data_IF_452185756607
#
_entry.id   IF_452185756607
#
_cell.length_a   1.000
_cell.length_b   1.000
_cell.length_c   1.000
_cell.angle_alpha   90.00
_cell.angle_beta   90.00
_cell.angle_gamma   90.00
#
_symmetry.space_group_name_H-M   'P 1'
#
loop_
_entity.id
_entity.type
_entity.pdbx_description
1 polymer ?
#
# COMPACT_ATOMS: atom_id res chain seq x y z
N UNK A 1 21.79 11.60 -20.31
CA UNK A 1 20.37 11.02 -20.57
C UNK A 1 19.19 12.05 -19.33
N UNK A 2 18.38 12.77 -20.03
CA UNK A 2 17.45 13.59 -19.67
C UNK A 2 17.17 12.94 -18.46
N UNK A 3 16.57 13.75 -17.49
CA UNK A 3 16.32 13.52 -16.19
C UNK A 3 14.64 14.47 -16.38
N UNK A 4 13.93 14.01 -16.92
CA UNK A 4 12.46 13.86 -16.64
C UNK A 4 12.23 13.69 -15.39
N UNK A 5 11.27 14.65 -14.67
CA UNK A 5 10.78 13.96 -13.27
C UNK A 5 9.79 13.24 -13.40
N UNK A 6 10.37 12.47 -12.23
CA UNK A 6 8.92 11.31 -12.13
C UNK A 6 7.65 11.51 -12.11
N UNK A 7 6.64 10.95 -12.39
CA UNK A 7 5.22 11.49 -12.65
C UNK A 7 4.84 11.70 -10.98
N UNK A 8 4.67 12.52 -10.44
CA UNK A 8 4.45 12.57 -8.78
C UNK A 8 5.12 13.67 -8.05
N UNK A 9 6.16 14.39 -8.83
CA UNK A 9 7.38 15.44 -7.96
C UNK A 9 6.15 17.28 -7.34
N UNK A 10 5.95 16.44 -6.18
CA UNK A 10 5.52 17.84 -5.77
C UNK A 10 6.84 18.97 -5.30
N UNK A 11 6.54 20.16 -6.29
CA UNK A 11 7.86 20.73 -5.70
C UNK A 11 7.24 21.72 -4.37
N UNK A 12 8.31 21.69 -3.81
CA UNK A 12 8.12 22.10 -2.62
C UNK A 12 8.46 21.01 -1.37
N UNK A 13 8.48 20.11 -1.38
CA UNK A 13 7.88 19.12 -0.05
C UNK A 13 9.54 18.37 0.09
N UNK A 14 10.18 18.69 1.03
CA UNK A 14 11.11 17.83 1.71
C UNK A 14 10.62 16.64 2.74
N UNK A 15 10.73 15.15 2.68
CA UNK A 15 12.13 15.28 1.49
C UNK A 15 11.38 14.03 0.70
N UNK A 16 11.09 14.89 -0.53
CA UNK A 16 11.04 14.01 -2.39
C UNK A 16 11.97 12.91 -2.21
N UNK A 17 13.33 13.17 -2.02
CA UNK A 17 14.64 12.53 -2.25
C UNK A 17 15.36 11.82 -0.92
N UNK A 18 14.43 11.35 0.22
CA UNK A 18 14.82 10.90 1.18
C UNK A 18 15.46 9.54 1.25
N UNK A 19 16.97 9.22 1.30
CA UNK A 19 17.52 7.94 0.66
C UNK A 19 16.36 7.00 1.46
N UNK A 20 15.92 5.82 0.50
CA UNK A 20 15.33 5.00 1.21
C UNK A 20 16.07 4.14 1.84
N UNK A 21 15.89 3.56 2.72
CA UNK A 21 16.52 2.26 3.64
C UNK A 21 17.27 1.80 2.83
N UNK A 22 18.44 0.98 3.04
CA UNK A 22 19.36 0.16 2.24
C UNK A 22 18.90 -1.46 1.89
N UNK A 23 17.99 -1.69 3.04
CA UNK A 23 17.07 -3.21 2.84
C UNK A 23 15.71 -2.83 1.89
N UNK A 24 15.43 -1.58 2.06
CA UNK A 24 14.13 -1.50 1.19
C UNK A 24 13.84 -1.14 0.00
N UNK A 25 13.09 -2.93 -0.36
CA UNK A 25 12.89 -3.32 -1.73
C UNK A 25 11.42 -3.31 -1.97
N UNK A 26 11.37 -1.68 -2.96
CA UNK A 26 9.96 -1.37 -3.39
C UNK A 26 9.54 -2.29 -4.52
N UNK A 27 10.39 -3.09 -5.49
CA UNK A 27 10.04 -3.54 -6.23
C UNK A 27 9.34 -4.78 -6.07
N UNK A 28 9.92 -5.44 -4.82
CA UNK A 28 9.54 -6.81 -4.51
C UNK A 28 7.96 -6.72 -4.08
N UNK A 29 7.53 -5.40 -3.34
CA UNK A 29 6.31 -5.30 -2.27
C UNK A 29 5.52 -4.82 -3.28
N UNK A 30 5.97 -3.94 -4.63
CA UNK A 30 4.93 -3.51 -5.94
C UNK A 30 4.68 -4.84 -6.54
N UNK A 31 5.23 -5.82 -6.89
CA UNK A 31 5.02 -7.51 -7.17
C UNK A 31 4.31 -7.91 -6.16
N UNK A 32 4.52 -8.23 -5.13
CA UNK A 32 3.63 -8.52 -4.45
C UNK A 32 2.62 -8.22 -4.05
N UNK A 33 1.86 -7.03 -4.48
CA UNK A 33 0.90 -6.49 -3.99
C UNK A 33 0.03 -6.46 -5.46
N UNK A 34 0.21 -6.13 -6.86
CA UNK A 34 0.54 -6.62 -8.03
C UNK A 34 -0.29 -8.35 -8.30
N UNK A 35 0.37 -9.02 -7.91
CA UNK A 35 0.32 -10.30 -8.08
C UNK A 35 -0.56 -11.23 -7.06
N UNK A 36 -1.21 -10.22 -5.59
CA UNK A 36 -1.82 -11.05 -4.53
C UNK A 36 -3.43 -10.56 -4.69
N UNK A 37 -3.13 -9.17 -4.90
CA UNK A 37 -4.68 -8.10 -5.22
C UNK A 37 -5.57 -8.57 -6.31
N UNK A 38 -6.41 -8.82 -5.89
CA UNK A 38 -7.77 -9.51 -7.16
C UNK A 38 -8.78 -8.77 -7.41
N UNK A 39 -9.32 -7.35 -6.69
CA UNK A 39 -9.76 -6.00 -6.93
C UNK A 39 -9.41 -5.20 -6.77
N UNK A 40 -9.62 -3.70 -7.39
CA UNK A 40 -8.62 -2.65 -7.52
C UNK A 40 -9.80 -1.70 -7.96
N UNK A 41 -9.58 -0.46 -7.75
CA UNK A 41 -10.33 0.63 -7.70
C UNK A 41 -9.66 1.28 -8.97
N UNK A 42 -10.24 1.35 -10.36
CA UNK A 42 -9.43 2.09 -11.38
C UNK A 42 -10.54 3.61 -11.75
N UNK A 43 -9.31 4.32 -11.35
CA UNK A 43 -9.41 5.53 -11.88
C UNK A 43 -9.36 5.47 -13.71
N UNK A 44 -10.31 5.92 -14.12
CA UNK A 44 -10.39 6.55 -15.46
C UNK A 44 -10.71 8.43 -15.91
N UNK A 45 -10.82 9.22 -16.85
CA UNK A 45 -11.08 10.37 -17.00
C UNK A 45 -12.30 10.47 -17.70
N UNK A 46 -13.63 10.56 -17.20
CA UNK A 46 -14.77 10.91 -18.24
C UNK A 46 -14.70 11.61 -19.08
N UNK A 47 -15.15 11.20 -20.15
CA UNK A 47 -15.05 11.25 -21.31
C UNK A 47 -16.10 12.84 -21.66
N UNK A 48 -17.01 13.01 -20.77
CA UNK A 48 -18.39 14.27 -21.08
C UNK A 48 -17.68 15.31 -20.66
N UNK A 49 -17.17 15.29 -18.68
CA UNK A 49 -16.88 16.13 -18.43
C UNK A 49 -16.08 16.56 -17.68
N UNK A 50 -14.87 15.47 -18.17
CA UNK A 50 -13.13 15.62 -17.62
C UNK A 50 -12.77 15.42 -16.47
N UNK A 51 -13.64 15.12 -15.55
CA UNK A 51 -13.66 14.82 -13.88
C UNK A 51 -13.28 13.22 -14.19
N UNK A 52 -12.15 13.18 -12.91
CA UNK A 52 -11.84 11.68 -12.96
C UNK A 52 -12.78 11.05 -11.88
N UNK A 53 -12.82 9.76 -12.42
CA UNK A 53 -14.13 9.02 -12.21
C UNK A 53 -12.82 7.35 -11.47
N UNK A 54 -13.81 7.49 -10.33
CA UNK A 54 -13.34 5.86 -9.89
C UNK A 54 -14.30 4.87 -9.57
N UNK A 55 -13.66 3.32 -10.35
CA UNK A 55 -15.06 2.55 -10.42
C UNK A 55 -14.12 1.11 -9.43
N UNK A 56 -14.92 0.34 -9.39
CA UNK A 56 -14.48 -1.21 -8.97
C UNK A 56 -14.25 -2.29 -10.18
N UNK A 57 -13.13 -2.53 -10.36
CA UNK A 57 -13.08 -3.98 -11.09
C UNK A 57 -12.08 -4.90 -10.92
N UNK A 58 -11.94 -6.16 -11.50
CA UNK A 58 -11.26 -7.27 -11.06
C UNK A 58 -9.96 -6.95 -11.73
N UNK A 59 -9.27 -7.71 -11.26
CA UNK A 59 -7.67 -7.60 -11.51
C UNK A 59 -7.15 -8.82 -11.35
N UNK A 60 -6.47 -9.29 -12.59
CA UNK A 60 -5.58 -9.98 -12.94
C UNK A 60 -3.80 -9.27 -13.35
N UNK A 61 -3.22 -10.32 -13.36
CA UNK A 61 -1.98 -9.81 -14.18
C UNK A 61 -1.54 -10.67 -15.47
N UNK A 62 -0.55 -10.24 -16.22
CA UNK A 62 0.70 -10.71 -17.27
C UNK A 62 1.45 -10.91 -17.06
N UNK A 63 2.19 -11.98 -17.15
CA UNK A 63 3.60 -12.56 -16.90
C UNK A 63 4.65 -11.45 -16.45
N UNK A 64 4.82 -10.33 -17.48
CA UNK A 64 5.49 -9.36 -16.89
C UNK A 64 5.18 -9.02 -15.69
N UNK A 65 3.46 -8.63 -15.45
CA UNK A 65 3.14 -8.25 -14.23
C UNK A 65 2.00 -6.99 -14.44
N UNK A 66 1.90 -6.52 -16.33
CA UNK A 66 1.54 -5.90 -16.47
C UNK A 66 -0.43 -6.17 -15.62
N UNK A 67 -1.34 -4.78 -15.44
CA UNK A 67 -1.85 -5.40 -14.68
C UNK A 67 -3.42 -5.75 -16.07
N UNK A 68 -4.09 -6.76 -15.84
CA UNK A 68 -5.04 -6.81 -16.97
C UNK A 68 -7.19 -6.48 -16.22
N UNK A 69 -7.63 -6.23 -16.90
CA UNK A 69 -8.89 -6.14 -16.35
C UNK A 69 -9.89 -6.56 -17.68
N UNK A 70 -11.47 -6.85 -17.37
CA UNK A 70 -12.22 -7.63 -18.70
C UNK A 70 -13.71 -6.73 -18.05
N UNK A 71 -14.10 -5.80 -18.91
CA UNK A 71 -14.93 -4.40 -18.72
C UNK A 71 -15.77 -5.19 -20.14
N UNK A 72 -17.58 -4.38 -19.48
CA UNK A 72 -18.56 -4.82 -20.70
C UNK A 72 -18.01 -3.18 -21.55
N UNK A 73 -18.41 -3.56 -22.85
CA UNK A 73 -18.75 -2.59 -23.73
C UNK A 73 -19.74 -1.18 -23.30
N UNK A 74 -20.41 -1.74 -22.39
CA UNK A 74 -21.87 -1.14 -21.93
C UNK A 74 -21.03 0.29 -21.01
N UNK A 75 -19.98 -0.45 -20.20
CA UNK A 75 -19.62 0.62 -18.70
C UNK A 75 -19.18 1.96 -19.11
N UNK A 76 -19.37 3.12 -18.07
CA UNK A 76 -19.35 3.86 -18.28
C UNK A 76 -17.54 4.14 -18.39
N UNK A 77 -16.85 3.88 -17.84
CA UNK A 77 -15.24 3.47 -17.48
C UNK A 77 -14.78 3.29 -19.22
N UNK A 78 -15.57 1.54 -19.53
CA UNK A 78 -15.18 1.29 -20.74
C UNK A 78 -15.11 2.33 -21.94
N UNK A 79 -16.32 3.19 -21.96
CA UNK A 79 -16.41 4.57 -23.09
C UNK A 79 -15.29 5.48 -22.56
N UNK A 80 -14.68 5.87 -21.19
CA UNK A 80 -13.73 6.71 -20.56
C UNK A 80 -12.18 6.21 -21.54
N UNK A 81 -11.99 4.72 -21.60
CA UNK A 81 -10.72 4.62 -21.87
C UNK A 81 -10.28 4.49 -23.48
N UNK A 82 -11.89 3.98 -24.14
CA UNK A 82 -11.70 4.34 -25.43
C UNK A 82 -11.31 5.90 -25.96
N UNK A 83 -11.91 6.58 -25.36
CA UNK A 83 -11.81 8.26 -25.47
C UNK A 83 -10.16 8.54 -24.91
N UNK A 84 -9.92 8.31 -23.55
CA UNK A 84 -8.38 8.43 -23.29
C UNK A 84 -8.18 6.65 -22.37
N UNK A 85 -7.20 6.39 -22.69
CA UNK A 85 -6.79 5.29 -22.59
C UNK A 85 -5.99 5.78 -21.12
N UNK A 86 -5.05 6.43 -20.55
CA UNK A 86 -4.67 7.03 -19.49
C UNK A 86 -5.54 6.69 -18.45
N UNK A 87 -5.08 5.97 -17.41
CA UNK A 87 -5.91 5.47 -16.11
C UNK A 87 -4.65 5.33 -14.79
N UNK A 88 -5.47 5.21 -13.59
CA UNK A 88 -4.76 4.65 -12.23
C UNK A 88 -5.58 3.31 -11.91
N UNK A 89 -5.08 2.83 -11.33
CA UNK A 89 -5.15 1.55 -10.68
C UNK A 89 -4.77 1.31 -9.24
N UNK A 90 -5.49 1.22 -8.31
CA UNK A 90 -5.48 1.38 -7.05
C UNK A 90 -5.50 0.07 -6.29
N UNK A 91 -4.55 -0.78 -5.80
CA UNK A 91 -4.53 -2.39 -5.63
C UNK A 91 -4.10 -1.75 -3.73
N UNK A 92 -5.13 -1.52 -2.45
CA UNK A 92 -5.15 -2.15 -1.83
C UNK A 92 -5.32 -3.19 -1.08
N UNK A 93 -4.29 -3.34 -0.22
CA UNK A 93 -4.27 -5.22 0.78
C UNK A 93 -5.40 -4.46 1.83
N UNK A 94 -6.73 -5.56 1.55
CA UNK A 94 -7.54 -5.57 3.02
C UNK A 94 -6.93 -6.71 4.09
N UNK A 95 -7.63 -5.89 4.91
CA UNK A 95 -7.67 -6.87 6.36
C UNK A 95 -8.09 -6.28 7.87
N UNK A 96 -7.73 -6.99 8.90
CA UNK A 96 -8.83 -6.54 9.78
C UNK A 96 -7.98 -5.70 10.54
N UNK A 97 -8.14 -4.43 11.33
CA UNK A 97 -7.83 -3.30 11.57
C UNK A 97 -7.82 -1.87 10.62
N UNK A 98 -6.91 -0.98 11.17
CA UNK A 98 -7.03 0.62 10.32
C UNK A 98 -6.65 0.20 8.76
N UNK A 99 -7.40 0.39 7.57
CA UNK A 99 -7.48 0.05 6.45
C UNK A 99 -6.26 0.97 5.71
N UNK A 100 -6.30 2.32 6.78
CA UNK A 100 -5.39 3.05 6.64
C UNK A 100 -3.38 2.56 6.65
N UNK A 101 -3.78 1.44 7.39
CA UNK A 101 -2.60 1.08 8.30
C UNK A 101 -1.73 0.07 6.94
N UNK A 102 -2.82 -0.60 6.02
CA UNK A 102 -2.44 -1.63 5.37
C UNK A 102 -1.48 -0.85 3.36
N UNK A 103 -0.61 -2.22 3.30
CA UNK A 103 0.06 -1.63 1.96
C UNK A 103 -1.46 -1.41 0.99
N UNK A 104 -0.34 -0.32 -0.13
CA UNK A 104 -1.05 -0.11 -1.21
C UNK A 104 -0.63 0.34 -2.33
N UNK A 105 -0.66 0.17 -3.82
CA UNK A 105 0.25 0.15 -4.59
C UNK A 105 -0.91 1.13 -5.45
N UNK A 106 -1.05 2.01 -5.70
CA UNK A 106 -1.37 3.11 -7.30
C UNK A 106 -0.11 2.79 -8.44
N UNK A 107 -1.03 1.87 -9.25
CA UNK A 107 -0.57 2.31 -10.81
C UNK A 107 -0.60 2.95 -12.01
N UNK A 108 -0.24 3.92 -12.87
CA UNK A 108 -0.60 4.65 -13.40
C UNK A 108 -0.33 4.04 -14.98
N UNK A 109 -0.72 4.20 -15.76
CA UNK A 109 -0.24 3.85 -17.28
C UNK A 109 -1.56 4.45 -18.32
N UNK A 110 -1.60 3.51 -19.27
CA UNK A 110 -2.56 3.46 -20.62
C UNK A 110 -2.91 2.17 -20.85
N UNK A 111 -4.27 2.31 -20.07
CA UNK A 111 -5.26 0.82 -21.17
C UNK A 111 -5.64 1.04 -22.30
N UNK A 112 -4.97 -0.68 -22.79
CA UNK A 112 -5.55 -0.07 -24.24
C UNK A 112 -6.29 -1.52 -24.67
N UNK A 113 -7.18 -1.88 -25.28
CA UNK A 113 -7.64 -3.40 -25.15
C UNK A 113 -7.00 -4.27 -26.48
N UNK A 114 -7.01 -5.28 -25.75
CA UNK A 114 -6.06 -6.37 -26.93
C UNK A 114 -6.61 -7.20 -27.62
N UNK A 115 -6.60 -6.78 -29.13
CA UNK A 115 -7.02 -6.79 -30.33
C UNK A 115 -6.73 -8.22 -31.16
N UNK A 116 -5.66 -8.47 -30.91
CA UNK A 116 -4.63 -9.44 -30.94
C UNK A 116 -5.20 -10.99 -30.54
N UNK A 117 -5.22 -11.86 -31.33
CA UNK A 117 -6.78 -12.57 -30.45
C UNK A 117 -6.09 -14.40 -30.00
N UNK A 118 -4.42 -14.54 -30.26
CA UNK A 118 -3.47 -15.37 -29.67
C UNK A 118 -3.29 -14.54 -28.67
N UNK A 119 -3.07 -13.65 -28.25
CA UNK A 119 -2.37 -12.93 -27.17
C UNK A 119 -4.12 -12.75 -26.13
N UNK A 120 -4.49 -12.69 -26.68
CA UNK A 120 -6.32 -12.55 -26.02
C UNK A 120 -6.55 -13.79 -25.44
N UNK A 121 -6.38 -14.92 -26.13
CA UNK A 121 -6.46 -15.96 -25.38
C UNK A 121 -5.63 -16.61 -24.50
N UNK A 122 -4.53 -16.40 -24.60
CA UNK A 122 -3.24 -16.78 -23.62
C UNK A 122 -3.64 -15.56 -22.14
N UNK A 123 -4.40 -14.58 -22.51
CA UNK A 123 -4.26 -13.50 -21.66
C UNK A 123 -5.53 -14.30 -20.75
N UNK A 124 -6.62 -14.22 -21.27
CA UNK A 124 -7.94 -14.66 -20.92
C UNK A 124 -7.75 -16.26 -19.98
N UNK A 125 -7.39 -17.21 -20.66
CA UNK A 125 -6.98 -18.17 -19.56
C UNK A 125 -6.28 -18.02 -18.32
N UNK A 126 -5.44 -16.87 -18.49
CA UNK A 126 -4.61 -16.43 -17.24
C UNK A 126 -5.40 -15.57 -16.14
N UNK A 127 -6.38 -14.74 -16.68
CA UNK A 127 -7.56 -14.04 -15.86
C UNK A 127 -8.27 -15.14 -15.51
N UNK A 128 -8.59 -16.12 -15.94
CA UNK A 128 -9.95 -17.15 -15.54
C UNK A 128 -9.15 -18.42 -14.11
N UNK A 129 -7.68 -18.10 -14.62
CA UNK A 129 -7.25 -18.96 -13.36
C UNK A 129 -6.72 -18.34 -12.11
N UNK A 130 -7.27 -16.75 -12.07
CA UNK A 130 -6.98 -16.14 -11.27
C UNK A 130 -8.17 -15.72 -10.36
N UNK A 131 -9.17 -15.61 -11.30
CA UNK A 131 -10.63 -15.20 -11.09
C UNK A 131 -12.06 -16.28 -11.91
N UNK A 132 -11.77 -17.84 -11.56
CA UNK A 132 -13.09 -18.31 -12.17
C UNK A 132 -14.61 -17.97 -12.25
N UNK A 133 -14.62 -17.25 -11.41
CA UNK A 133 -15.72 -16.78 -11.29
C UNK A 133 -16.54 -15.86 -12.77
N UNK A 134 -14.89 -15.36 -13.18
CA UNK A 134 -15.18 -14.37 -14.55
C UNK A 134 -16.09 -15.40 -15.95
N UNK A 135 -15.61 -16.71 -15.28
CA UNK A 135 -16.16 -17.48 -16.69
C UNK A 135 -17.89 -17.11 -17.12
N UNK A 136 -18.42 -16.62 -16.08
CA UNK A 136 -19.76 -16.40 -16.43
C UNK A 136 -20.04 -15.62 -17.94
N UNK A 137 -18.96 -14.45 -17.43
CA UNK A 137 -19.39 -12.57 -18.32
C UNK A 137 -18.48 -13.00 -19.70
N UNK A 138 -16.66 -13.50 -18.94
CA UNK A 138 -15.87 -13.62 -20.25
C UNK A 138 -15.63 -13.65 -21.70
N UNK A 139 -16.96 -14.24 -21.83
CA UNK A 139 -17.29 -14.77 -23.73
C UNK A 139 -18.10 -14.02 -24.05
N UNK A 140 -19.33 -12.98 -23.34
CA UNK A 140 -19.94 -12.44 -23.82
C UNK A 140 -19.40 -11.03 -24.90
N UNK A 141 -20.32 -10.84 -25.94
CA UNK A 141 -20.06 -10.09 -27.29
C UNK A 141 -19.56 -8.56 -26.39
N UNK A 142 -20.49 -8.11 -25.41
CA UNK A 142 -20.23 -7.03 -25.14
C UNK A 142 -18.69 -6.88 -23.67
N UNK A 143 -17.97 -8.38 -23.49
CA UNK A 143 -16.69 -7.96 -22.66
C UNK A 143 -15.46 -8.17 -23.41
N UNK A 144 -14.74 -7.19 -23.15
CA UNK A 144 -13.59 -6.95 -24.06
C UNK A 144 -12.23 -7.20 -22.60
N UNK A 145 -11.15 -7.43 -23.03
CA UNK A 145 -10.01 -7.22 -22.00
C UNK A 145 -9.41 -6.41 -22.48
N UNK A 146 -8.71 -5.56 -21.28
CA UNK A 146 -7.61 -4.25 -21.52
C UNK A 146 -6.30 -4.80 -20.96
N UNK A 147 -5.43 -4.43 -21.22
CA UNK A 147 -3.69 -4.28 -20.83
C UNK A 147 -3.35 -3.18 -20.36
N UNK A 148 -2.42 -3.09 -18.97
CA UNK A 148 -2.18 -1.89 -18.47
C UNK A 148 -0.80 -1.52 -19.52
N UNK A 149 -0.29 -0.86 -20.07
CA UNK A 149 0.68 -0.37 -20.21
C UNK A 149 1.41 0.57 -19.25
N UNK A 150 2.63 0.16 -17.85
CA UNK A 150 2.62 0.63 -16.81
C UNK A 150 3.74 1.83 -17.49
N UNK A 151 2.92 3.27 -16.93
CA UNK A 151 4.05 3.86 -16.81
C UNK A 151 4.84 4.48 -15.52
N UNK A 152 4.20 4.66 -14.45
CA UNK A 152 4.71 4.36 -13.29
C UNK A 152 3.96 3.49 -11.92
N UNK A 153 4.50 3.77 -10.36
CA UNK A 153 3.89 3.17 -9.60
C UNK A 153 3.98 3.31 -8.37
N UNK A 154 3.00 3.85 -7.42
CA UNK A 154 3.07 4.77 -6.22
C UNK A 154 2.76 3.82 -5.02
N UNK A 155 3.98 3.77 -4.17
CA UNK A 155 3.87 2.28 -3.30
C UNK A 155 3.80 3.18 -1.59
N UNK A 156 2.56 2.54 -1.13
CA UNK A 156 2.35 3.26 0.39
C UNK A 156 2.38 2.04 1.34
N UNK A 157 3.44 1.79 2.13
CA UNK A 157 3.62 0.87 2.98
C UNK A 157 3.51 1.12 4.58
N UNK A 158 3.03 2.62 4.71
CA UNK A 158 2.95 2.62 6.28
C UNK A 158 1.43 3.65 6.60
N UNK A 159 0.81 3.56 7.45
CA UNK A 159 0.16 4.44 8.17
C UNK A 159 -0.17 3.49 9.66
N UNK A 160 0.42 2.42 9.89
CA UNK A 160 0.45 1.69 11.43
C UNK A 160 0.36 2.25 12.45
N UNK A 161 0.93 3.48 12.45
CA UNK A 161 1.53 4.42 13.24
C UNK A 161 0.32 4.95 14.22
N UNK A 162 -0.45 5.53 14.22
CA UNK A 162 -1.16 5.99 14.61
C UNK A 162 -2.37 5.12 15.71
N UNK A 163 -2.70 4.11 15.13
CA UNK A 163 -3.38 2.73 15.37
C UNK A 163 -2.46 1.95 16.31
N UNK A 164 -1.15 1.76 16.32
CA UNK A 164 -0.33 1.53 17.24
C UNK A 164 0.02 2.02 18.17
N UNK A 165 0.03 3.50 18.19
CA UNK A 165 -0.34 4.73 19.24
C UNK A 165 -1.16 4.25 19.99
N UNK A 166 -2.15 4.27 19.27
CA UNK A 166 -3.39 3.80 20.17
C UNK A 166 -3.44 2.74 20.68
N UNK A 167 -3.39 1.69 20.11
CA UNK A 167 -3.46 0.27 20.98
C UNK A 167 -2.16 0.17 22.25
N UNK A 168 -1.22 0.77 21.87
CA UNK A 168 0.05 0.79 23.08
C UNK A 168 -0.57 1.68 24.28
N UNK A 169 -1.00 2.66 23.68
CA UNK A 169 -1.84 4.18 24.81
C UNK A 169 -2.84 3.12 25.89
N UNK A 170 -4.23 2.55 24.98
CA UNK A 170 -4.91 1.85 25.25
C UNK A 170 -4.88 0.88 26.50
N UNK A 171 -4.22 -0.18 25.79
CA UNK A 171 -4.13 -1.71 26.20
C UNK A 171 -2.84 -1.94 27.22
N UNK A 172 -1.36 -0.92 26.49
CA UNK A 172 -0.38 -1.61 27.13
C UNK A 172 -0.19 -0.43 28.14
N UNK A 173 -0.57 0.60 28.41
CA UNK A 173 0.22 1.78 29.28
C UNK A 173 1.01 1.72 30.09
N UNK A 174 0.92 0.31 31.04
CA UNK A 174 1.96 -0.32 31.79
C UNK A 174 3.39 -0.92 30.89
N UNK A 175 3.32 -1.45 29.54
CA UNK A 175 4.32 -1.98 28.70
C UNK A 175 5.00 0.24 28.67
N UNK A 176 4.11 0.85 28.22
CA UNK A 176 4.61 2.41 27.92
C UNK A 176 5.67 2.58 29.58
N UNK A 177 4.99 2.66 30.65
CA UNK A 177 5.44 3.28 31.47
C UNK A 177 6.62 2.50 32.01
N UNK A 178 7.00 1.10 31.93
CA UNK A 178 8.30 0.55 31.83
C UNK A 178 9.42 0.91 30.79
N UNK A 179 8.89 1.53 29.43
CA UNK A 179 9.45 1.85 28.50
C UNK A 179 10.11 3.16 28.80
N UNK A 180 9.41 3.86 28.77
CA UNK A 180 10.19 5.24 29.84
C UNK A 180 11.41 5.11 31.24
N UNK A 181 10.68 4.49 31.67
CA UNK A 181 11.54 4.60 33.07
C UNK A 181 12.76 3.53 33.22
N UNK A 182 12.75 2.60 31.98
CA UNK A 182 13.63 1.31 32.65
C UNK A 182 14.49 1.83 31.28
N UNK A 183 14.03 1.55 30.01
CA UNK A 183 14.78 2.03 28.40
C UNK A 183 15.24 3.56 28.60
N UNK A 184 14.59 4.20 28.54
CA UNK A 184 14.99 5.93 28.57
C UNK A 184 15.44 6.25 29.95
N UNK A 185 15.64 5.63 31.28
CA UNK A 185 15.91 6.23 32.35
C UNK A 185 15.34 7.36 32.99
N UNK A 186 14.13 7.44 32.40
CA UNK A 186 12.84 8.32 32.47
C UNK A 186 12.53 8.46 34.36
N UNK A 187 12.43 9.40 34.90
CA UNK A 187 11.15 9.22 36.04
C UNK A 187 10.13 8.53 35.76
N UNK A 188 9.39 8.03 37.03
CA UNK A 188 7.67 7.57 36.46
C UNK A 188 7.11 8.53 36.53
N UNK A 189 5.93 8.83 35.40
CA UNK A 189 4.56 9.28 35.19
C UNK A 189 3.51 9.17 34.09
N UNK A 190 2.86 9.97 33.78
CA UNK A 190 1.75 9.41 32.86
C UNK A 190 2.48 9.54 31.58
N UNK A 191 3.30 8.73 31.35
CA UNK A 191 4.00 8.24 29.92
C UNK A 191 2.71 7.56 28.75
N UNK A 192 3.10 8.29 27.77
CA UNK A 192 2.49 7.75 26.34
C UNK A 192 3.40 7.44 25.40
N UNK A 193 2.83 6.94 24.35
CA UNK A 193 3.20 6.72 22.92
C UNK A 193 2.49 8.23 21.89
N UNK A 194 3.89 8.89 21.29
CA UNK A 194 3.70 9.74 20.56
C UNK A 194 3.40 9.73 19.42
N UNK A 195 4.60 9.10 18.69
CA UNK A 195 5.37 7.99 17.28
C UNK A 195 6.12 6.87 17.74
N UNK A 196 5.64 6.40 16.20
CA UNK A 196 6.30 5.43 16.00
C UNK A 196 7.11 5.61 14.60
N UNK A 197 8.11 4.97 14.25
CA UNK A 197 9.29 5.34 13.19
C UNK A 197 9.54 3.81 13.03
N UNK A 198 10.91 3.71 12.17
CA UNK A 198 11.13 2.56 11.55
C UNK A 198 12.28 2.07 12.78
N UNK A 199 12.77 3.59 13.32
CA UNK A 199 14.09 3.34 14.42
C UNK A 199 14.01 3.33 15.96
N UNK A 200 12.71 3.77 15.99
CA UNK A 200 12.07 3.47 17.51
C UNK A 200 10.74 4.05 17.90
N UNK A 201 10.58 4.99 18.72
CA UNK A 201 8.83 5.31 19.08
C UNK A 201 9.67 6.24 19.94
N UNK A 202 8.06 7.50 20.15
CA UNK A 202 8.45 8.75 21.02
C UNK A 202 7.59 8.31 21.77
N UNK A 203 7.92 8.82 23.34
CA UNK A 203 7.11 9.04 24.56
C UNK A 203 6.90 10.30 25.10
N UNK A 204 6.13 10.46 25.73
CA UNK A 204 5.89 11.73 26.62
C UNK A 204 4.63 12.09 27.70
N UNK A 205 5.34 12.78 28.94
CA UNK A 205 4.06 12.62 29.99
C UNK A 205 4.52 14.42 30.65
N UNK A 206 3.34 15.13 29.93
CA UNK A 206 3.05 16.69 29.96
C UNK A 206 4.67 17.37 28.74
N UNK A 207 5.52 18.02 29.37
CA UNK A 207 6.36 18.41 28.72
C UNK A 207 7.87 17.32 28.51
N UNK A 208 7.60 16.37 29.54
CA UNK A 208 8.78 15.46 29.52
C UNK A 208 8.61 14.91 28.09
N UNK A 209 9.67 14.86 27.48
CA UNK A 209 9.89 13.87 26.29
C UNK A 209 10.78 12.69 26.11
N UNK A 210 10.62 11.59 25.50
CA UNK A 210 11.39 10.61 25.96
C UNK A 210 11.36 9.73 24.20
N UNK A 211 13.02 9.28 24.00
CA UNK A 211 13.03 8.13 22.58
C UNK A 211 13.78 7.10 22.86
N UNK A 212 12.83 6.14 22.44
CA UNK A 212 13.42 4.41 22.60
C UNK A 212 13.81 3.87 21.38
N UNK A 213 15.06 3.57 21.33
CA UNK A 213 15.46 2.87 20.06
C UNK A 213 15.16 1.68 19.78
N UNK A 214 14.90 0.81 18.88
CA UNK A 214 14.64 -0.50 18.57
C UNK A 214 16.23 -1.11 17.94
N UNK A 215 16.12 -2.01 18.76
CA UNK A 215 17.84 -3.01 18.48
C UNK A 215 18.02 -2.72 16.82
N UNK A 216 16.88 -2.74 16.22
CA UNK A 216 16.87 -3.11 14.26
C UNK A 216 15.99 -2.44 13.71
N UNK A 217 16.23 -2.20 12.63
CA UNK A 217 15.14 -1.23 11.62
C UNK A 217 14.11 -2.18 11.87
N UNK A 218 12.51 -1.60 11.91
CA UNK A 218 11.55 -1.87 11.61
C UNK A 218 10.96 -1.19 10.15
N UNK A 219 9.83 -2.60 9.79
CA UNK A 219 9.79 -2.15 8.67
C UNK A 219 7.86 -2.60 8.41
N UNK A 220 7.47 -3.49 8.87
CA UNK A 220 6.03 -3.85 8.92
C UNK A 220 5.66 -3.88 10.38
N UNK A 221 4.45 -4.06 10.49
CA UNK A 221 3.52 -4.02 11.67
C UNK A 221 3.87 -6.00 12.33
N UNK A 222 3.87 -6.62 11.89
CA UNK A 222 4.25 -7.50 12.58
C UNK A 222 5.90 -8.08 13.44
N UNK A 223 6.80 -7.24 12.44
CA UNK A 223 8.09 -7.03 13.66
C UNK A 223 8.01 -6.13 14.55
N UNK A 224 7.07 -4.68 14.20
CA UNK A 224 7.14 -3.84 15.50
C UNK A 224 5.83 -4.45 16.31
N UNK A 225 5.53 -5.18 16.42
CA UNK A 225 4.85 -5.76 17.28
C UNK A 225 5.86 -6.89 18.24
N UNK A 226 6.62 -8.06 17.47
CA UNK A 226 7.26 -8.77 18.03
C UNK A 226 8.32 -7.94 19.11
N UNK A 227 8.70 -6.91 18.20
CA UNK A 227 10.25 -6.05 18.81
C UNK A 227 9.59 -5.22 20.48
N UNK A 228 8.41 -4.84 19.87
CA UNK A 228 8.13 -3.94 21.43
C UNK A 228 7.58 -4.92 22.68
N UNK A 229 7.22 -6.10 22.29
CA UNK A 229 7.17 -7.44 23.02
C UNK A 229 8.43 -7.72 23.26
N UNK A 230 9.44 -8.20 23.00
CA UNK A 230 10.99 -8.64 23.08
C UNK A 230 11.13 -7.37 23.91
N UNK A 231 11.00 -6.48 23.80
CA UNK A 231 11.82 -5.41 24.70
C UNK A 231 11.41 -4.98 26.00
N UNK A 232 10.34 -5.05 25.75
CA UNK A 232 9.23 -5.13 27.31
C UNK A 232 9.69 -6.17 27.94
N UNK A 233 9.99 -7.51 27.54
CA UNK A 233 10.08 -8.38 28.15
C UNK A 233 11.40 -8.32 28.97
N UNK A 234 12.53 -7.68 27.97
CA UNK A 234 13.70 -7.56 28.30
C UNK A 234 13.97 -6.22 29.65
N UNK A 235 13.36 -5.48 29.15
CA UNK A 235 12.89 -4.22 30.22
C UNK A 235 12.78 -4.76 31.35
N UNK A 236 11.61 -5.75 31.75
CA UNK A 236 11.27 -5.83 33.26
C UNK A 236 11.87 -7.00 33.74
N UNK A 237 12.59 -7.88 33.05
CA UNK A 237 13.98 -8.54 33.80
C UNK A 237 15.27 -7.50 33.68
N UNK A 238 14.95 -6.11 33.75
CA UNK A 238 16.48 -5.21 34.48
C UNK A 238 15.81 -4.62 36.19
N UNK A 239 14.75 -4.40 35.74
CA UNK A 239 13.76 -3.60 36.80
C UNK A 239 13.64 -5.02 37.93
N UNK A 240 13.57 -6.15 37.64
CA UNK A 240 13.65 -7.42 39.18
C UNK A 240 14.85 -7.74 39.35
#
# INVERSE_FOLDING_TARGET
MNTKSQPGAMPGNIPENAPQPADFKPLEWARDLLRTIRVGALGTIDRNTGHPVSTLTAVATDMDGAPLIIISNLASHTANLKMDGRASLLLARQGRGDPMAHPRLTVLGTFSRVEDEGVRQRLRARFLSRKPKAQIYIDFPDFSLWRLDVAAGHLNLMAAEPGAIAHMNEDHADAVSVYATVLAGEEPGPWRMTGVDPEGFDLAAGDRTARVLFPRRVTNGEDLHKILVQMVREARGKAA
#
